data_IF_118955218348
#
_entry.id   IF_118955218348
#
_cell.length_a   1.000
_cell.length_b   1.000
_cell.length_c   1.000
_cell.angle_alpha   90.00
_cell.angle_beta   90.00
_cell.angle_gamma   90.00
#
_symmetry.space_group_name_H-M   'P 1'
#
loop_
_entity.id
_entity.type
_entity.pdbx_description
1 polymer ?
#
# COMPACT_ATOMS: atom_id res chain seq x y z
N UNK A 1 3.76 24.30 1.88
CA UNK A 1 4.22 24.64 3.65
C UNK A 1 4.56 23.19 3.77
N UNK A 2 5.57 23.72 4.74
CA UNK A 2 6.17 22.58 5.55
C UNK A 2 5.66 22.71 6.74
N UNK A 3 5.37 21.37 7.11
CA UNK A 3 4.94 20.86 8.62
C UNK A 3 6.04 19.56 8.99
N UNK A 4 6.26 19.87 10.49
CA UNK A 4 6.99 19.01 10.62
C UNK A 4 5.89 18.83 12.58
N UNK A 5 6.54 17.22 12.92
CA UNK A 5 5.60 17.19 13.81
C UNK A 5 6.93 15.79 14.86
N UNK A 6 6.35 15.68 16.03
CA UNK A 6 7.31 14.47 16.61
C UNK A 6 6.22 14.25 17.40
N UNK A 7 6.05 12.32 17.91
CA UNK A 7 5.66 11.87 18.63
C UNK A 7 5.76 11.08 19.58
N UNK A 8 5.63 11.11 21.09
CA UNK A 8 6.58 10.82 22.26
C UNK A 8 5.18 9.79 22.99
N UNK A 9 5.93 8.44 23.25
CA UNK A 9 5.25 7.71 23.83
C UNK A 9 5.10 7.67 25.08
N UNK A 10 3.94 7.89 26.00
CA UNK A 10 3.90 7.79 26.84
C UNK A 10 3.40 6.09 27.79
N UNK A 11 4.82 5.96 27.99
CA UNK A 11 4.30 4.01 28.49
C UNK A 11 3.28 3.88 29.68
N UNK A 12 3.28 5.04 30.76
CA UNK A 12 2.59 4.99 32.05
C UNK A 12 0.95 5.02 31.83
N UNK A 13 0.91 5.75 30.73
CA UNK A 13 -0.65 6.41 30.24
C UNK A 13 -0.84 5.44 28.76
N UNK A 14 0.10 4.91 28.18
CA UNK A 14 -0.32 4.21 27.03
C UNK A 14 -0.92 5.40 26.09
N UNK A 15 -0.29 6.54 26.16
CA UNK A 15 -1.00 7.65 24.52
C UNK A 15 0.37 8.20 24.56
N UNK A 16 0.13 8.60 23.61
CA UNK A 16 1.01 9.74 22.52
C UNK A 16 0.40 10.93 22.50
N UNK A 17 1.69 12.03 22.67
CA UNK A 17 1.50 13.14 22.65
C UNK A 17 2.66 13.60 21.55
N UNK A 18 1.41 14.43 20.84
CA UNK A 18 2.00 15.02 19.61
C UNK A 18 2.69 16.73 20.00
N UNK A 19 3.97 17.14 19.45
CA UNK A 19 4.29 18.56 18.88
C UNK A 19 4.76 18.60 17.92
N UNK A 20 4.32 20.05 17.40
CA UNK A 20 4.75 20.41 16.08
C UNK A 20 6.11 21.09 16.45
N UNK A 21 7.21 20.38 16.31
CA UNK A 21 8.37 20.56 16.43
C UNK A 21 8.99 19.39 16.00
N UNK A 22 10.43 19.55 15.44
CA UNK A 22 11.19 18.29 14.92
C UNK A 22 12.36 18.19 15.96
N UNK A 23 12.34 17.18 16.91
CA UNK A 23 12.98 16.58 17.89
C UNK A 23 13.39 15.08 17.18
N UNK A 24 14.56 15.15 17.45
CA UNK A 24 15.18 13.48 17.11
C UNK A 24 15.13 12.81 18.28
N UNK A 25 14.79 12.69 19.33
CA UNK A 25 14.45 12.24 20.63
C UNK A 25 13.40 11.80 21.10
N UNK A 26 12.15 12.24 20.35
CA UNK A 26 11.08 11.76 20.18
C UNK A 26 10.86 10.20 19.45
N UNK A 27 9.70 9.24 19.71
CA UNK A 27 9.51 8.28 19.02
C UNK A 27 8.73 8.11 17.61
N UNK A 28 8.43 8.78 17.20
CA UNK A 28 8.52 9.41 15.67
C UNK A 28 8.31 10.70 15.66
N UNK A 29 9.19 10.86 14.70
CA UNK A 29 9.14 12.53 13.82
C UNK A 29 9.52 12.25 12.13
N UNK A 30 9.29 13.50 12.13
CA UNK A 30 8.77 13.72 10.55
C UNK A 30 8.58 15.12 10.19
N UNK A 31 8.25 15.14 9.05
CA UNK A 31 7.90 16.11 8.60
C UNK A 31 6.61 15.99 6.94
N UNK A 32 5.37 16.94 6.35
CA UNK A 32 5.19 16.88 5.33
C UNK A 32 5.46 18.19 4.73
N UNK A 33 5.96 17.89 3.96
CA UNK A 33 6.31 19.36 3.02
C UNK A 33 5.13 19.29 1.83
N UNK A 34 4.43 20.32 1.45
CA UNK A 34 3.13 20.74 0.88
C UNK A 34 3.44 21.69 -0.22
N UNK A 35 4.15 21.00 -1.48
CA UNK A 35 4.42 21.27 -2.65
C UNK A 35 3.48 20.69 -3.62
N UNK A 36 2.42 20.45 -3.56
CA UNK A 36 1.28 19.95 -4.76
C UNK A 36 0.87 20.98 -5.71
N UNK A 37 0.79 22.25 -5.18
CA UNK A 37 0.22 23.32 -5.84
C UNK A 37 1.41 23.73 -7.56
N UNK A 38 3.04 23.25 -6.43
CA UNK A 38 4.17 23.82 -7.37
C UNK A 38 4.86 22.56 -8.15
N UNK A 39 4.85 21.52 -8.07
CA UNK A 39 5.27 20.57 -7.93
C UNK A 39 4.14 19.10 -8.54
N UNK A 40 3.07 19.56 -8.19
CA UNK A 40 2.52 17.91 -8.25
C UNK A 40 2.40 17.33 -7.30
N UNK A 41 3.47 17.60 -6.36
CA UNK A 41 3.90 16.13 -5.18
C UNK A 41 3.96 17.06 -3.64
N UNK A 42 3.18 16.37 -3.06
CA UNK A 42 3.80 16.34 -1.39
C UNK A 42 4.83 15.56 -1.35
N UNK A 43 5.80 16.27 -0.29
CA UNK A 43 7.09 15.18 0.27
C UNK A 43 6.87 14.51 1.78
N UNK A 44 6.55 13.76 2.16
CA UNK A 44 6.43 13.08 3.37
C UNK A 44 7.90 12.46 3.16
N UNK A 45 8.41 12.64 4.95
CA UNK A 45 9.60 11.74 5.94
C UNK A 45 9.07 11.36 7.26
N UNK A 46 9.03 10.08 7.14
CA UNK A 46 9.23 10.05 8.68
C UNK A 46 9.99 9.16 8.96
N UNK A 47 10.91 9.32 10.60
CA UNK A 47 11.40 8.31 11.21
C UNK A 47 10.93 8.36 12.55
N UNK A 48 10.65 6.57 12.99
CA UNK A 48 10.31 6.06 14.15
C UNK A 48 11.17 5.05 15.09
N UNK A 49 11.25 4.90 16.42
CA UNK A 49 12.18 4.00 16.87
C UNK A 49 13.43 4.27 17.09
N UNK A 50 14.02 5.54 16.45
CA UNK A 50 15.17 5.75 17.37
C UNK A 50 14.77 7.07 18.38
N UNK A 51 14.12 6.93 19.21
CA UNK A 51 14.09 7.95 20.25
C UNK A 51 14.96 7.64 21.18
N UNK A 52 14.88 8.39 22.11
CA UNK A 52 15.74 7.97 23.83
C UNK A 52 15.09 7.03 24.24
N UNK A 53 13.13 6.43 24.11
CA UNK A 53 13.12 5.17 24.88
C UNK A 53 13.16 4.06 23.71
N UNK A 54 13.17 2.83 24.51
CA UNK A 54 12.89 1.43 23.38
C UNK A 54 11.77 1.24 23.56
N UNK A 55 11.08 1.43 22.65
CA UNK A 55 9.33 1.22 22.57
C UNK A 55 9.26 -0.42 22.05
N UNK A 56 8.28 -0.94 21.68
CA UNK A 56 7.75 -2.39 20.78
C UNK A 56 7.56 -2.08 19.20
N UNK A 57 8.52 -3.05 18.50
CA UNK A 57 8.42 -2.86 17.06
C UNK A 57 6.63 -2.25 16.44
N UNK A 58 5.70 -2.94 17.38
CA UNK A 58 4.25 -2.68 17.41
C UNK A 58 4.10 -1.40 17.75
N UNK A 59 4.76 -0.94 18.92
CA UNK A 59 4.63 1.04 19.34
C UNK A 59 5.16 1.88 18.30
N UNK A 60 6.55 1.02 17.90
CA UNK A 60 7.09 2.00 16.64
C UNK A 60 6.29 2.08 15.19
N UNK A 61 5.49 1.63 14.98
CA UNK A 61 4.79 1.56 13.42
C UNK A 61 3.69 2.39 14.42
N UNK A 62 2.92 1.96 15.05
CA UNK A 62 1.63 2.95 15.75
C UNK A 62 2.09 4.17 15.55
N UNK A 63 3.65 4.71 16.11
CA UNK A 63 3.66 5.65 16.51
C UNK A 63 3.94 6.50 15.08
N UNK A 64 4.49 5.58 14.21
CA UNK A 64 4.76 6.06 12.51
C UNK A 64 3.19 6.18 12.27
N UNK A 65 2.11 5.57 12.02
CA UNK A 65 0.89 5.97 11.78
C UNK A 65 0.48 7.03 12.33
N UNK A 66 0.93 7.16 13.46
CA UNK A 66 0.25 8.33 13.99
C UNK A 66 0.81 9.80 13.49
N UNK A 67 1.77 9.96 13.57
CA UNK A 67 2.88 10.67 12.68
C UNK A 67 2.44 10.67 11.10
N UNK A 68 2.06 9.98 10.54
CA UNK A 68 1.79 10.48 9.07
C UNK A 68 0.12 10.69 9.13
N UNK A 69 -0.71 10.05 10.07
CA UNK A 69 -1.91 10.64 10.16
C UNK A 69 -2.08 12.47 10.63
N UNK A 70 -1.91 12.33 11.56
CA UNK A 70 -1.37 13.83 11.76
C UNK A 70 -0.79 14.77 11.04
N UNK A 71 0.07 14.68 10.48
CA UNK A 71 0.48 15.35 9.28
C UNK A 71 -0.31 15.31 8.18
N UNK A 72 -0.78 14.54 7.76
CA UNK A 72 -1.34 14.58 6.58
C UNK A 72 -2.25 14.32 6.90
N UNK A 73 -3.54 14.53 7.87
CA UNK A 73 -4.83 14.92 7.73
C UNK A 73 -5.52 15.46 6.97
N UNK A 74 -5.43 17.21 6.42
CA UNK A 74 -6.02 17.95 5.55
C UNK A 74 -6.49 17.11 4.57
N UNK A 75 -5.00 16.68 3.71
CA UNK A 75 -5.29 16.22 2.35
C UNK A 75 -5.65 14.49 2.65
N UNK A 76 -6.23 13.59 3.70
CA UNK A 76 -6.68 12.54 3.85
C UNK A 76 -7.94 12.81 3.22
N UNK A 77 -8.49 13.95 4.26
CA UNK A 77 -9.56 14.41 4.29
C UNK A 77 -10.25 14.93 2.54
N UNK A 78 -9.50 15.78 1.58
CA UNK A 78 -9.64 15.97 0.60
C UNK A 78 -9.69 14.38 -0.63
N UNK A 79 -8.46 13.29 -0.57
CA UNK A 79 -8.25 12.73 -1.30
C UNK A 79 -9.47 11.75 -0.66
N UNK A 80 -10.16 11.36 0.63
CA UNK A 80 -11.45 10.58 0.39
C UNK A 80 -12.50 11.03 0.34
N UNK A 81 -13.00 12.26 0.14
CA UNK A 81 -13.72 13.06 -0.26
C UNK A 81 -13.76 12.84 -1.93
N UNK A 82 -12.41 13.03 -2.62
CA UNK A 82 -12.25 12.71 -4.00
C UNK A 82 -12.52 11.38 -4.51
N UNK A 83 -11.75 10.39 -3.68
CA UNK A 83 -12.16 9.31 -3.80
C UNK A 83 -13.25 8.31 -3.49
N UNK A 84 -14.12 8.48 -2.71
CA UNK A 84 -15.26 8.05 -2.22
C UNK A 84 -16.21 7.63 -3.44
N UNK A 85 -16.61 8.64 -4.04
CA UNK A 85 -17.63 8.40 -5.02
C UNK A 85 -17.06 8.12 -6.19
N UNK A 86 -15.91 7.26 -6.43
CA UNK A 86 -15.06 6.69 -7.62
C UNK A 86 -15.42 5.69 -7.39
N UNK A 87 -15.46 4.59 -6.15
CA UNK A 87 -16.03 3.59 -5.87
C UNK A 87 -17.35 2.71 -5.18
N UNK A 88 -17.78 4.27 -4.47
CA UNK A 88 -18.97 3.71 -3.45
C UNK A 88 -19.89 4.61 -4.37
N UNK A 89 -21.15 4.01 -5.13
CA UNK A 89 -21.72 4.71 -5.81
C UNK A 89 -23.27 4.81 -4.85
N UNK A 90 -23.68 4.10 -4.35
CA UNK A 90 -24.67 3.64 -3.92
C UNK A 90 -24.43 3.03 -2.03
N UNK A 91 -25.74 3.69 -1.38
CA UNK A 91 -25.97 3.01 0.06
C UNK A 91 -25.63 1.62 -0.04
N UNK A 92 -26.12 0.74 -0.53
CA UNK A 92 -25.92 -0.92 -0.91
C UNK A 92 -24.30 -1.19 -0.83
N UNK A 93 -23.43 -1.06 -2.00
CA UNK A 93 -22.49 -1.09 -1.98
C UNK A 93 -22.09 -0.73 -1.13
N UNK A 94 -21.67 0.66 -0.16
CA UNK A 94 -21.30 1.10 0.82
C UNK A 94 -21.66 0.38 1.92
N UNK A 95 -22.34 -0.59 1.86
CA UNK A 95 -22.70 -1.33 3.23
C UNK A 95 -22.49 -2.92 2.78
N UNK A 96 -22.16 -3.50 1.80
CA UNK A 96 -21.36 -4.80 1.66
C UNK A 96 -19.86 -4.82 1.43
N UNK A 97 -19.29 -3.49 1.00
CA UNK A 97 -18.11 -3.55 1.42
C UNK A 97 -17.80 -3.24 2.91
N UNK A 98 -18.35 -2.58 3.62
CA UNK A 98 -18.32 -2.19 4.97
C UNK A 98 -18.08 -3.11 5.24
N UNK A 99 -19.27 -4.42 5.69
CA UNK A 99 -19.32 -5.20 6.19
C UNK A 99 -18.25 -6.84 5.89
N UNK A 100 -17.72 -6.55 4.39
CA UNK A 100 -16.88 -7.55 3.93
C UNK A 100 -15.34 -6.96 4.59
N UNK A 101 -15.09 -5.71 4.89
CA UNK A 101 -13.97 -5.60 5.05
C UNK A 101 -13.68 -5.49 6.57
N UNK A 102 -14.84 -5.32 7.33
CA UNK A 102 -15.03 -5.75 8.94
C UNK A 102 -14.60 -6.89 9.16
N UNK A 103 -15.53 -7.87 8.64
CA UNK A 103 -15.39 -9.29 8.68
C UNK A 103 -13.43 -9.77 8.13
N UNK A 104 -13.13 -8.94 7.17
CA UNK A 104 -11.30 -9.30 7.12
C UNK A 104 -10.87 -8.91 8.14
N UNK A 105 -10.86 -7.98 8.73
CA UNK A 105 -10.09 -7.03 9.55
C UNK A 105 -9.96 -7.68 10.57
N UNK A 106 -11.36 -7.98 11.29
CA UNK A 106 -11.67 -9.35 12.23
C UNK A 106 -10.63 -10.64 12.17
N UNK A 107 -10.89 -10.69 11.03
CA UNK A 107 -9.96 -12.62 10.90
C UNK A 107 -8.61 -12.20 11.09
N UNK A 108 -8.06 -11.21 10.20
CA UNK A 108 -6.75 -10.55 10.14
C UNK A 108 -6.55 -10.22 11.37
N UNK A 109 -7.09 -9.45 12.54
CA UNK A 109 -6.76 -9.63 13.91
C UNK A 109 -6.64 -10.87 14.20
N UNK A 110 -7.76 -11.52 13.92
CA UNK A 110 -7.44 -13.15 15.08
C UNK A 110 -6.21 -13.91 14.51
N UNK A 111 -5.74 -14.00 13.49
CA UNK A 111 -4.68 -14.68 13.23
C UNK A 111 -3.56 -14.14 13.54
N UNK A 112 -3.42 -12.68 13.53
CA UNK A 112 -2.58 -11.82 13.94
C UNK A 112 -2.01 -12.50 16.02
N UNK A 113 -3.11 -12.67 16.66
CA UNK A 113 -3.02 -13.02 17.47
C UNK A 113 -3.03 -14.40 18.06
N UNK A 114 -3.36 -15.11 17.25
CA UNK A 114 -3.27 -16.61 17.35
C UNK A 114 -1.46 -16.80 16.90
N UNK A 115 -1.07 -16.74 15.78
CA UNK A 115 -0.11 -16.97 15.41
C UNK A 115 1.42 -15.62 15.54
N UNK A 116 1.41 -15.53 16.58
CA UNK A 116 2.57 -14.45 17.38
C UNK A 116 3.68 -14.64 16.82
N UNK A 117 4.13 -15.88 16.77
CA UNK A 117 5.74 -16.59 17.08
C UNK A 117 5.90 -16.60 15.49
N UNK A 118 4.62 -16.50 14.44
CA UNK A 118 4.83 -16.56 13.01
C UNK A 118 5.41 -15.61 12.64
N UNK A 119 6.87 -15.39 12.43
CA UNK A 119 7.51 -14.07 11.41
C UNK A 119 6.18 -13.29 10.54
N UNK A 120 5.46 -14.16 9.02
CA UNK A 120 4.41 -13.37 8.95
C UNK A 120 3.60 -12.70 9.65
N UNK A 121 2.82 -13.37 10.54
CA UNK A 121 1.90 -12.75 11.21
C UNK A 121 2.15 -11.55 11.92
N UNK A 122 3.65 -11.51 12.35
CA UNK A 122 4.02 -10.81 13.55
C UNK A 122 3.95 -9.19 12.34
N UNK A 123 4.93 -9.53 11.24
CA UNK A 123 4.32 -8.16 10.42
C UNK A 123 2.88 -8.06 9.68
N UNK A 124 2.43 -9.26 9.80
CA UNK A 124 1.12 -8.18 9.78
C UNK A 124 0.32 -7.73 11.15
N UNK A 125 0.85 -8.04 12.14
CA UNK A 125 0.88 -7.15 13.32
C UNK A 125 1.32 -5.61 12.94
N UNK A 126 2.61 -5.83 12.80
CA UNK A 126 3.51 -4.19 12.81
C UNK A 126 2.69 -3.52 11.49
N UNK A 127 1.99 -3.75 10.20
CA UNK A 127 1.31 -3.25 9.71
C UNK A 127 -0.07 -2.60 9.82
N UNK A 128 -0.39 -3.52 11.02
CA UNK A 128 -2.12 -2.70 11.30
C UNK A 128 -1.79 -2.38 12.43
N UNK A 129 -1.21 -2.08 13.30
CA UNK A 129 -0.30 -1.36 14.45
C UNK A 129 -0.17 0.21 13.70
N UNK A 130 0.44 0.31 12.24
CA UNK A 130 0.32 1.69 11.76
C UNK A 130 -1.07 1.85 11.01
N UNK A 131 -1.89 1.26 10.93
CA UNK A 131 -2.95 1.34 10.48
C UNK A 131 -3.90 2.23 11.60
N UNK A 132 -3.87 1.44 12.14
CA UNK A 132 -4.15 2.23 14.04
C UNK A 132 -3.66 3.28 13.65
N UNK A 133 -2.61 3.33 14.07
CA UNK A 133 -2.04 4.69 14.44
C UNK A 133 -1.98 5.96 13.47
N UNK A 134 -2.18 5.64 11.87
CA UNK A 134 -2.92 6.63 11.11
C UNK A 134 -3.76 7.06 11.40
N UNK A 135 -5.29 5.97 11.55
CA UNK A 135 -6.45 6.62 12.53
C UNK A 135 -6.32 7.48 13.82
N UNK A 136 -5.84 7.06 14.41
CA UNK A 136 -5.30 8.29 15.72
C UNK A 136 -4.63 9.38 15.51
N UNK A 137 -3.76 9.35 14.99
CA UNK A 137 -3.06 10.72 14.06
C UNK A 137 -3.85 11.91 13.35
N UNK A 138 -5.15 10.90 12.30
CA UNK A 138 -5.80 11.90 12.12
C UNK A 138 -7.23 12.39 13.05
N UNK A 139 -7.55 11.67 13.91
CA UNK A 139 -8.95 11.58 15.01
C UNK A 139 -8.10 12.69 15.91
N UNK A 140 -7.03 12.43 16.13
CA UNK A 140 -6.16 13.86 16.66
C UNK A 140 -6.03 14.85 16.38
N UNK A 141 -5.85 15.10 14.81
CA UNK A 141 -5.75 16.48 14.05
C UNK A 141 -6.96 17.02 14.12
N UNK A 142 -7.97 16.49 13.86
CA UNK A 142 -9.71 16.38 13.87
C UNK A 142 -9.90 17.35 15.29
N UNK A 143 -9.79 16.61 16.35
CA UNK A 143 -10.00 17.15 17.83
C UNK A 143 -9.26 18.52 18.05
N UNK A 144 -7.86 18.76 17.48
CA UNK A 144 -7.51 19.96 17.76
C UNK A 144 -8.30 21.49 16.63
N UNK A 145 -8.36 20.63 15.48
CA UNK A 145 -8.73 22.11 14.68
C UNK A 145 -10.32 21.74 14.48
N UNK A 146 -11.19 21.02 16.01
CA UNK A 146 -12.40 20.99 15.82
C UNK A 146 -13.28 20.87 14.26
N UNK A 147 -12.61 19.83 13.54
CA UNK A 147 -12.95 18.97 12.59
C UNK A 147 -13.71 17.79 12.90
N UNK A 148 -14.75 17.28 12.15
CA UNK A 148 -15.35 15.68 12.24
C UNK A 148 -14.54 15.11 11.59
N UNK A 149 -14.60 14.27 12.68
CA UNK A 149 -12.83 12.69 12.39
C UNK A 149 -13.83 12.19 11.18
N UNK A 150 -12.80 11.90 10.51
CA UNK A 150 -12.84 10.30 9.59
C UNK A 150 -13.04 9.19 10.33
N UNK A 151 -13.66 8.14 9.72
CA UNK A 151 -14.48 7.19 10.38
C UNK A 151 -12.89 5.81 9.99
N UNK A 152 -13.06 5.12 10.75
CA UNK A 152 -12.23 4.15 10.95
C UNK A 152 -12.19 3.30 9.53
N UNK A 153 -13.43 3.32 9.22
CA UNK A 153 -14.37 2.99 7.57
C UNK A 153 -13.51 3.77 6.54
N UNK A 154 -13.31 5.18 6.42
CA UNK A 154 -12.87 6.04 5.31
C UNK A 154 -11.34 5.47 5.82
N UNK A 155 -10.42 5.18 6.52
CA UNK A 155 -9.14 5.46 6.39
C UNK A 155 -8.76 3.70 6.21
N UNK A 156 -9.62 2.45 6.37
CA UNK A 156 -9.74 1.18 5.83
C UNK A 156 -9.89 1.47 4.20
N UNK A 157 -10.83 2.37 3.85
CA UNK A 157 -11.33 2.48 2.79
C UNK A 157 -10.19 2.49 1.28
N UNK A 158 -9.07 4.06 2.24
CA UNK A 158 -7.90 4.76 1.79
C UNK A 158 -7.24 3.46 1.20
N UNK A 159 -6.75 2.59 1.88
CA UNK A 159 -5.80 1.90 1.88
C UNK A 159 -6.08 0.42 1.18
N UNK A 160 -7.46 0.09 1.03
CA UNK A 160 -8.23 -0.82 0.13
C UNK A 160 -9.09 -0.74 -1.41
N UNK A 161 -8.30 0.85 -1.88
CA UNK A 161 -8.40 0.94 -2.81
C UNK A 161 -8.25 0.46 -4.01
N UNK A 162 -7.31 -0.12 -4.11
CA UNK A 162 -7.08 -1.20 -5.36
C UNK A 162 -7.49 -2.61 -5.30
N UNK A 163 -7.71 -3.03 -3.33
CA UNK A 163 -8.47 -4.46 -3.76
C UNK A 163 -10.19 -4.00 -3.83
N UNK A 164 -10.88 -3.07 -3.95
CA UNK A 164 -11.74 -2.93 -3.95
C UNK A 164 -12.65 -2.81 -5.87
N UNK A 165 -11.52 -2.76 -6.48
CA UNK A 165 -11.43 -2.75 -7.75
C UNK A 165 -12.25 -4.24 -8.25
N UNK A 166 -11.60 -4.90 -7.77
CA UNK A 166 -12.02 -6.52 -7.68
C UNK A 166 -13.13 -6.71 -6.81
N UNK A 167 -13.17 -6.17 -5.19
CA UNK A 167 -14.32 -6.76 -4.53
C UNK A 167 -15.70 -6.36 -4.84
N UNK A 168 -15.66 -5.13 -5.23
CA UNK A 168 -17.12 -4.59 -5.70
C UNK A 168 -17.70 -5.03 -6.47
N UNK A 169 -17.40 -5.51 -7.49
CA UNK A 169 -17.65 -6.62 -8.88
C UNK A 169 -17.99 -7.98 -8.29
N UNK A 170 -17.25 -8.44 -7.20
CA UNK A 170 -17.02 -9.73 -6.80
C UNK A 170 -18.77 -9.63 -5.88
N UNK A 171 -18.81 -8.88 -5.11
CA UNK A 171 -20.16 -8.90 -3.67
C UNK A 171 -20.92 -8.29 -4.74
N UNK A 172 -21.34 -7.78 -5.62
CA UNK A 172 -22.30 -7.04 -6.75
C UNK A 172 -22.10 -7.77 -8.03
N UNK A 173 -23.39 -8.51 -8.15
CA UNK A 173 -23.53 -8.44 -9.39
C UNK A 173 -23.71 -7.02 -10.53
N UNK A 174 -23.43 -6.59 -10.74
CA UNK A 174 -23.67 -5.63 -11.87
C UNK A 174 -24.55 -6.36 -13.26
N UNK A 175 -25.80 -6.44 -12.87
CA UNK A 175 -26.80 -6.27 -13.85
C UNK A 175 -26.42 -5.66 -14.93
N UNK A 176 -25.91 -6.32 -16.47
CA UNK A 176 -25.92 -5.74 -17.55
C UNK A 176 -27.23 -5.22 -17.34
N UNK A 177 -27.73 -3.66 -17.30
CA UNK A 177 -28.98 -2.61 -17.05
C UNK A 177 -30.47 -3.27 -17.94
N UNK A 178 -30.80 -4.05 -16.28
CA UNK A 178 -32.34 -4.28 -16.72
C UNK A 178 -32.54 -2.60 -16.80
N UNK A 179 -32.94 -2.19 -18.16
CA UNK A 179 -34.00 -0.82 -17.86
C UNK A 179 -34.15 0.29 -18.86
N UNK A 180 -33.19 0.21 -19.95
CA UNK A 180 -33.17 1.17 -20.93
C UNK A 180 -32.80 0.77 -22.09
N UNK A 181 -33.82 0.85 -22.94
CA UNK A 181 -34.44 0.28 -24.57
C UNK A 181 -33.01 2.26 -24.97
N UNK A 182 -32.03 1.86 -26.05
CA UNK A 182 -31.54 2.83 -26.42
C UNK A 182 -29.90 2.63 -25.91
N UNK A 183 -29.17 1.68 -25.39
CA UNK A 183 -28.01 1.74 -26.02
C UNK A 183 -27.38 1.07 -27.29
N UNK A 184 -27.19 2.18 -28.77
CA UNK A 184 -26.75 1.56 -29.52
C UNK A 184 -25.85 0.34 -29.82
N UNK A 185 -25.71 -0.83 -30.37
CA UNK A 185 -25.05 -1.80 -30.73
C UNK A 185 -23.48 -1.67 -31.15
N UNK A 186 -23.20 -0.95 -29.95
CA UNK A 186 -21.77 -0.72 -30.16
C UNK A 186 -21.03 -0.31 -28.66
N UNK A 187 -21.56 -0.46 -27.35
CA UNK A 187 -21.02 0.56 -26.02
C UNK A 187 -20.76 -0.34 -25.50
N UNK A 188 -19.17 -0.02 -24.60
CA UNK A 188 -18.76 -0.78 -24.08
C UNK A 188 -18.81 -0.96 -22.21
N UNK A 189 -20.45 -1.20 -22.34
CA UNK A 189 -21.04 -0.91 -20.83
C UNK A 189 -20.76 -2.33 -20.22
N UNK A 190 -19.71 -3.27 -20.42
CA UNK A 190 -19.25 -4.32 -19.20
C UNK A 190 -18.16 -4.01 -18.65
N UNK A 191 -17.47 -2.99 -19.00
CA UNK A 191 -15.69 -2.31 -18.86
C UNK A 191 -15.90 -0.92 -18.00
N UNK A 192 -16.83 -0.54 -16.83
CA UNK A 192 -16.96 0.70 -16.29
C UNK A 192 -15.93 1.04 -15.68
N UNK A 193 -15.57 -0.07 -15.18
CA UNK A 193 -13.86 -0.33 -13.97
C UNK A 193 -13.06 -0.75 -15.05
N UNK A 194 -12.67 -0.29 -15.87
CA UNK A 194 -11.48 -0.24 -16.83
C UNK A 194 -10.15 1.37 -16.56
N UNK A 195 -10.27 0.71 -15.01
CA UNK A 195 -9.31 2.19 -14.42
C UNK A 195 -7.94 1.41 -13.97
N UNK A 196 -7.36 -0.01 -14.38
CA UNK A 196 -6.21 -0.99 -14.30
C UNK A 196 -5.47 -1.04 -15.08
N UNK A 197 -5.08 0.43 -15.48
CA UNK A 197 -3.92 -0.22 -16.53
C UNK A 197 -2.94 0.65 -15.93
N UNK A 198 -1.63 0.56 -15.78
CA UNK A 198 -0.56 1.00 -15.39
C UNK A 198 0.76 0.69 -16.68
N UNK A 199 1.36 1.35 -16.78
CA UNK A 199 2.81 1.01 -17.75
C UNK A 199 4.09 1.01 -17.18
N UNK A 200 4.96 0.04 -17.32
CA UNK A 200 5.86 -0.21 -16.55
C UNK A 200 7.29 -0.63 -17.71
N UNK A 201 8.28 -0.39 -17.03
CA UNK A 201 9.55 -0.53 -18.27
C UNK A 201 11.02 -0.84 -17.14
N UNK A 202 11.25 -1.78 -17.51
CA UNK A 202 12.92 -2.28 -17.10
C UNK A 202 13.81 -2.10 -17.92
N UNK A 203 14.69 -1.79 -18.14
CA UNK A 203 15.74 -1.52 -19.20
C UNK A 203 17.14 -1.18 -18.97
N UNK A 204 17.57 -2.20 -19.37
CA UNK A 204 19.25 -2.65 -19.43
C UNK A 204 19.78 -1.86 -20.71
N UNK A 205 21.00 -1.10 -20.19
CA UNK A 205 21.80 -0.71 -21.46
C UNK A 205 22.43 -1.89 -22.29
N UNK A 206 22.69 -1.44 -23.76
CA UNK A 206 23.19 -2.53 -24.32
C UNK A 206 24.79 -3.26 -23.87
N UNK A 207 25.83 -2.27 -22.90
CA UNK A 207 26.97 -2.92 -22.28
C UNK A 207 26.58 -3.05 -20.69
N UNK A 208 25.31 -2.91 -20.42
CA UNK A 208 24.98 -3.37 -19.03
C UNK A 208 25.73 -2.17 -18.14
N UNK A 209 25.83 -0.90 -18.64
CA UNK A 209 26.59 0.39 -18.60
C UNK A 209 25.42 0.97 -16.70
N UNK A 210 24.36 0.85 -17.67
CA UNK A 210 23.36 1.36 -16.10
C UNK A 210 21.81 -0.05 -16.65
N UNK A 211 20.98 0.13 -15.75
CA UNK A 211 19.36 -0.76 -15.51
C UNK A 211 18.96 0.61 -14.74
N UNK A 212 17.89 0.94 -15.98
CA UNK A 212 16.61 1.95 -15.69
C UNK A 212 15.29 1.08 -15.39
N UNK A 213 14.57 1.71 -14.26
CA UNK A 213 13.32 1.20 -14.09
C UNK A 213 12.10 1.99 -13.71
N UNK A 214 11.09 2.04 -14.88
CA UNK A 214 10.00 3.49 -14.58
C UNK A 214 8.60 2.82 -14.39
N UNK A 215 8.05 3.35 -13.99
CA UNK A 215 6.44 3.47 -13.86
C UNK A 215 5.38 4.39 -14.12
N UNK A 216 4.62 4.41 -14.60
CA UNK A 216 3.32 5.64 -15.01
C UNK A 216 2.04 4.78 -14.53
N UNK A 217 1.64 4.95 -13.63
CA UNK A 217 0.37 4.46 -13.20
C UNK A 217 -0.80 5.62 -13.73
N UNK A 218 -1.70 4.80 -14.56
CA UNK A 218 -2.40 5.25 -14.76
C UNK A 218 -3.95 4.90 -14.09
N UNK A 219 -5.10 5.85 -13.44
CA UNK A 219 -6.19 6.18 -12.59
C UNK A 219 -7.18 7.46 -13.33
N UNK A 220 -7.84 7.37 -12.24
CA UNK A 220 -8.92 8.26 -12.15
C UNK A 220 -8.23 10.46 -11.97
N UNK A 221 -8.28 10.57 -12.18
CA UNK A 221 -7.84 12.32 -12.25
C UNK A 221 -8.33 12.94 -10.61
N UNK A 222 -9.31 12.30 -10.22
CA UNK A 222 -9.66 12.59 -8.67
C UNK A 222 -8.60 11.89 -7.94
N UNK A 223 -7.56 10.96 -8.20
CA UNK A 223 -6.54 10.51 -7.73
C UNK A 223 -5.32 11.32 -7.74
N UNK A 224 -5.31 12.77 -8.33
CA UNK A 224 -4.10 13.51 -8.58
C UNK A 224 -3.86 13.98 -7.84
N UNK A 225 -4.34 13.96 -6.06
CA UNK A 225 -3.64 14.27 -4.83
C UNK A 225 -2.27 13.31 -4.61
N UNK A 226 -1.21 13.86 -4.63
CA UNK A 226 0.11 12.67 -4.83
C UNK A 226 0.87 13.19 -3.30
N UNK A 227 1.38 12.26 -3.00
CA UNK A 227 2.59 12.26 -1.95
C UNK A 227 3.64 11.23 -2.56
N UNK A 228 4.68 11.59 -2.47
CA UNK A 228 6.31 10.88 -2.59
C UNK A 228 6.44 10.65 -0.77
N UNK A 229 6.71 9.32 -0.61
CA UNK A 229 6.58 8.83 0.97
C UNK A 229 8.47 8.51 1.29
N UNK A 230 9.11 8.88 2.35
CA UNK A 230 10.14 8.66 2.78
C UNK A 230 9.76 7.89 3.95
N UNK A 231 10.33 6.70 4.43
CA UNK A 231 9.97 5.70 5.65
C UNK A 231 11.24 5.29 6.07
N UNK A 232 11.51 5.55 7.64
CA UNK A 232 12.93 4.68 7.91
C UNK A 232 12.11 3.86 9.53
N UNK A 233 12.12 3.40 9.63
CA UNK A 233 11.52 2.74 10.90
C UNK A 233 12.42 1.51 11.37
N UNK A 234 12.79 1.98 12.57
CA UNK A 234 13.72 1.01 13.55
C UNK A 234 13.43 -0.40 13.92
N UNK A 235 12.81 -1.12 13.26
CA UNK A 235 12.11 -2.15 13.13
C UNK A 235 13.33 -3.52 13.53
N UNK A 236 12.92 -3.76 14.89
CA UNK A 236 14.25 -5.15 15.08
C UNK A 236 13.32 -6.60 15.37
N UNK A 237 13.36 -6.94 14.19
CA UNK A 237 12.98 -8.61 13.96
C UNK A 237 13.78 -8.90 13.02
N UNK A 238 14.23 -10.30 13.60
CA UNK A 238 15.38 -11.27 12.42
C UNK A 238 14.89 -11.32 10.95
N UNK A 239 13.88 -11.49 11.20
CA UNK A 239 12.42 -11.14 9.14
C UNK A 239 12.34 -10.23 8.80
N UNK A 240 12.98 -8.66 9.77
CA UNK A 240 13.12 -8.15 8.74
C UNK A 240 14.08 -7.43 8.12
N UNK A 241 14.26 -7.84 6.44
CA UNK A 241 15.30 -7.49 5.83
C UNK A 241 15.23 -5.14 5.55
N UNK A 242 14.46 -4.94 5.37
CA UNK A 242 14.54 -3.42 5.15
C UNK A 242 13.73 -2.69 6.27
N UNK A 243 14.44 -1.89 6.77
CA UNK A 243 13.93 -0.47 7.94
C UNK A 243 13.88 0.72 6.87
N UNK A 244 13.87 0.67 5.90
CA UNK A 244 13.78 1.87 4.81
C UNK A 244 13.11 1.76 3.54
N UNK A 245 11.93 2.74 3.10
CA UNK A 245 11.61 2.55 1.96
C UNK A 245 10.70 4.11 1.33
N UNK A 246 11.05 4.19 0.12
CA UNK A 246 10.88 5.21 -0.82
C UNK A 246 10.17 4.62 -1.90
N UNK A 247 8.51 5.78 -2.16
CA UNK A 247 7.65 5.02 -2.86
C UNK A 247 7.07 6.34 -3.39
N UNK A 248 5.79 6.25 -4.66
CA UNK A 248 4.80 6.90 -4.71
C UNK A 248 3.77 6.87 -3.93
N UNK A 249 2.99 7.73 -3.65
CA UNK A 249 1.27 7.02 -2.57
C UNK A 249 0.50 8.78 -3.15
N UNK A 250 -0.52 8.41 -1.92
CA UNK A 250 -1.62 9.08 -1.81
C UNK A 250 -1.54 9.57 -0.27
N UNK A 251 -2.63 10.57 -0.27
CA UNK A 251 -2.92 10.93 1.75
C UNK A 251 -3.41 9.45 2.26
N UNK A 252 -3.27 9.47 3.39
CA UNK A 252 -3.78 8.44 4.13
C UNK A 252 -3.70 6.93 3.53
N UNK A 253 -2.69 6.75 2.43
CA UNK A 253 -2.48 5.34 2.31
C UNK A 253 -1.37 4.83 2.65
N UNK A 254 -1.19 3.97 3.48
CA UNK A 254 0.17 3.04 3.87
C UNK A 254 0.54 2.34 2.86
N UNK A 255 0.89 2.20 1.36
CA UNK A 255 0.97 1.19 0.34
C UNK A 255 1.23 2.88 -0.91
N UNK A 256 1.42 2.20 -2.10
CA UNK A 256 1.86 3.08 -2.91
C UNK A 256 0.58 3.14 -3.70
N UNK A 257 -0.39 1.68 -3.96
CA UNK A 257 -1.18 1.59 -5.00
C UNK A 257 -0.76 1.29 -6.60
N UNK A 258 0.48 2.65 -6.71
CA UNK A 258 0.84 2.63 -8.04
C UNK A 258 0.93 1.23 -9.00
N UNK A 259 2.15 0.23 -8.29
CA UNK A 259 2.98 0.55 -7.64
C UNK A 259 4.28 0.70 -7.81
N UNK A 260 5.34 1.91 -7.23
CA UNK A 260 6.54 2.04 -7.63
C UNK A 260 7.52 2.10 -6.30
N UNK A 261 8.22 1.38 -5.63
CA UNK A 261 8.75 1.19 -4.84
C UNK A 261 10.78 0.92 -4.50
N UNK A 262 10.66 1.96 -3.75
CA UNK A 262 12.38 1.50 -3.83
C UNK A 262 12.71 1.28 -1.85
N UNK A 263 13.61 -0.17 -2.76
CA UNK A 263 13.47 -0.84 -0.93
C UNK A 263 14.92 -0.70 -0.32
N UNK A 264 15.02 -0.29 1.00
CA UNK A 264 16.81 -0.08 1.77
C UNK A 264 16.89 -1.94 1.61
N UNK A 265 16.30 -2.75 1.29
CA UNK A 265 16.85 -4.23 0.92
C UNK A 265 17.37 -4.41 -0.48
N UNK A 266 17.38 -3.45 -1.02
CA UNK A 266 18.23 -3.18 -2.62
C UNK A 266 17.25 -3.81 -3.95
N UNK A 267 16.37 -4.08 -2.93
CA UNK A 267 14.89 -4.48 -4.32
C UNK A 267 13.86 -3.36 -4.64
N UNK A 268 13.75 -2.88 -5.73
CA UNK A 268 12.97 -2.35 -6.54
C UNK A 268 11.38 -2.93 -6.97
N UNK A 269 10.05 -2.66 -6.74
CA UNK A 269 9.43 -3.43 -6.76
C UNK A 269 7.96 -2.33 -7.40
N UNK A 270 8.26 -2.92 -8.70
CA UNK A 270 6.95 -2.16 -9.72
C UNK A 270 5.67 -3.40 -9.85
N UNK A 271 4.85 -2.54 -10.11
CA UNK A 271 3.74 -3.06 -10.59
C UNK A 271 2.65 -3.15 -12.08
N UNK A 272 1.78 -3.67 -12.48
CA UNK A 272 0.42 -3.20 -13.71
C UNK A 272 -0.67 -4.02 -13.04
N UNK A 273 -1.63 -3.89 -13.52
CA UNK A 273 -2.72 -4.41 -13.00
C UNK A 273 -3.13 -5.04 -14.04
N UNK A 274 -3.70 -6.74 -13.71
CA UNK A 274 -4.37 -7.49 -14.73
C UNK A 274 -5.84 -7.56 -14.51
N UNK A 275 -6.54 -7.57 -15.45
CA UNK A 275 -7.50 -7.72 -15.56
C UNK A 275 -8.05 -9.29 -15.78
N UNK A 276 -9.19 -9.72 -14.48
CA UNK A 276 -9.64 -11.08 -14.61
C UNK A 276 -10.62 -11.12 -14.89
N UNK A 277 -11.32 -11.57 -16.31
CA UNK A 277 -12.62 -11.59 -16.81
C UNK A 277 -12.79 -13.15 -16.21
N UNK A 278 -12.51 -14.22 -16.27
CA UNK A 278 -13.31 -14.78 -15.55
C UNK A 278 -13.79 -14.57 -14.05
N UNK A 279 -14.67 -14.80 -14.52
CA UNK A 279 -16.39 -14.50 -13.13
C UNK A 279 -16.74 -15.59 -11.82
N UNK A 280 -16.16 -16.97 -12.70
CA UNK A 280 -15.92 -17.88 -11.50
C UNK A 280 -15.25 -17.58 -10.75
N UNK A 281 -13.98 -17.40 -11.23
CA UNK A 281 -12.51 -17.26 -10.25
C UNK A 281 -13.30 -15.84 -9.47
N UNK A 282 -13.78 -14.54 -9.46
CA UNK A 282 -13.96 -13.93 -9.11
C UNK A 282 -14.97 -13.92 -7.95
N UNK A 283 -15.95 -14.50 -8.11
CA UNK A 283 -17.16 -14.91 -6.90
C UNK A 283 -16.12 -16.18 -5.81
N UNK A 284 -14.72 -16.38 -5.82
CA UNK A 284 -14.35 -17.02 -4.98
C UNK A 284 -13.49 -16.21 -3.85
N UNK A 285 -13.28 -15.17 -4.29
CA UNK A 285 -13.22 -14.13 -3.32
C UNK A 285 -13.41 -14.22 -1.80
N UNK A 286 -13.10 -13.96 -0.63
CA UNK A 286 -13.65 -14.13 0.83
C UNK A 286 -12.91 -13.50 1.70
N UNK A 287 -13.46 -12.86 3.05
CA UNK A 287 -12.59 -12.05 3.97
C UNK A 287 -11.79 -12.75 4.58
N UNK A 288 -11.67 -14.29 4.41
CA UNK A 288 -11.01 -14.66 5.64
C UNK A 288 -9.43 -14.78 4.23
N UNK A 289 -9.07 -13.94 4.20
CA UNK A 289 -7.53 -13.33 2.96
C UNK A 289 -7.24 -12.39 3.69
N UNK A 290 -5.59 -12.17 2.93
CA UNK A 290 -5.34 -10.54 3.07
C UNK A 290 -5.33 -9.47 2.35
N UNK A 291 -5.51 -8.65 2.10
CA UNK A 291 -5.79 -7.64 0.89
C UNK A 291 -4.40 -7.51 0.48
N UNK A 292 -4.23 -7.18 -0.79
CA UNK A 292 -3.07 -6.88 -1.71
C UNK A 292 -2.37 -6.04 -1.15
N UNK A 293 -2.74 -5.01 -0.58
CA UNK A 293 -1.92 -3.61 0.04
C UNK A 293 -1.44 -4.47 1.17
N UNK A 294 -1.76 -5.44 2.07
CA UNK A 294 -1.77 -6.02 3.81
C UNK A 294 0.09 -6.81 3.08
N UNK A 295 -0.30 -7.42 1.80
CA UNK A 295 0.64 -8.84 1.63
C UNK A 295 1.38 -7.89 0.52
N UNK A 296 1.73 -6.95 -0.08
CA UNK A 296 2.88 -5.99 -0.40
C UNK A 296 3.30 -5.53 0.81
N UNK A 297 3.29 -5.15 1.47
CA UNK A 297 3.78 -4.49 2.55
C UNK A 297 4.57 -4.79 3.55
N UNK A 298 3.94 -6.92 3.82
CA UNK A 298 4.78 -7.78 4.53
C UNK A 298 5.63 -8.06 3.80
N UNK A 299 5.40 -8.63 2.25
CA UNK A 299 6.61 -8.61 0.93
C UNK A 299 7.58 -7.66 1.37
N UNK A 300 7.43 -6.51 1.23
CA UNK A 300 8.23 -5.49 0.93
C UNK A 300 8.83 -5.30 2.27
N UNK A 301 8.49 -5.36 3.57
CA UNK A 301 9.70 -5.50 4.92
C UNK A 301 10.37 -6.85 5.08
N UNK A 302 9.75 -7.91 4.71
CA UNK A 302 10.88 -9.22 4.58
C UNK A 302 11.39 -9.48 3.72
N UNK A 303 11.09 -9.08 2.73
CA UNK A 303 12.54 -9.70 1.12
C UNK A 303 13.52 -9.03 1.22
N UNK A 304 14.34 -10.11 1.15
CA UNK A 304 15.73 -9.64 0.46
C UNK A 304 16.63 -9.89 -1.18
N UNK A 305 15.34 -10.62 -1.56
CA UNK A 305 15.61 -11.57 -3.13
C UNK A 305 13.98 -11.48 -3.43
N UNK A 306 13.80 -10.99 -4.77
CA UNK A 306 12.87 -11.66 -5.77
C UNK A 306 11.82 -12.87 -5.87
N UNK A 307 12.47 -13.88 -5.69
CA UNK A 307 12.02 -15.26 -5.11
C UNK A 307 11.13 -15.02 -3.51
N UNK A 308 12.31 -14.53 -2.73
CA UNK A 308 11.32 -14.46 -1.48
C UNK A 308 10.09 -13.76 -0.87
N UNK A 309 10.62 -12.57 -1.99
CA UNK A 309 9.27 -11.38 -2.24
C UNK A 309 7.95 -11.99 -2.38
N UNK A 310 7.94 -12.99 -3.82
CA UNK A 310 7.06 -13.98 -4.15
C UNK A 310 6.69 -14.44 -3.03
N UNK A 311 7.24 -15.02 -3.15
CA UNK A 311 6.92 -16.81 -2.12
C UNK A 311 6.00 -15.96 -0.80
N UNK A 312 6.85 -14.87 -0.20
CA UNK A 312 5.69 -14.15 0.90
C UNK A 312 4.88 -13.50 0.33
N UNK A 313 4.91 -12.66 -0.48
CA UNK A 313 3.26 -11.99 -1.17
C UNK A 313 2.31 -12.98 -1.65
N UNK A 314 2.44 -14.18 -1.86
CA UNK A 314 1.38 -15.45 -2.28
C UNK A 314 0.56 -15.86 -1.31
N UNK A 315 1.30 -16.32 0.38
CA UNK A 315 0.28 -16.35 1.46
C UNK A 315 -0.85 -15.23 1.48
N UNK A 316 -1.72 -16.56 1.73
CA UNK A 316 -3.23 -15.45 2.42
C UNK A 316 -3.89 -14.95 1.10
N UNK A 317 -3.72 -14.76 -0.07
CA UNK A 317 -4.05 -14.00 -1.63
C UNK A 317 -5.12 -14.35 -1.30
N UNK A 318 -5.68 -12.70 -1.43
CA UNK A 318 -7.67 -12.56 -1.44
C UNK A 318 -8.23 -12.52 -2.83
N UNK A 319 -7.29 -12.77 -4.34
CA UNK A 319 -7.97 -12.59 -5.54
C UNK A 319 -8.21 -11.03 -5.77
N UNK A 320 -7.59 -10.33 -5.00
CA UNK A 320 -7.99 -8.73 -5.13
C UNK A 320 -6.87 -7.55 -5.79
N UNK A 321 -6.93 -7.18 -6.16
CA UNK A 321 -5.88 -6.31 -7.10
C UNK A 321 -4.53 -7.19 -7.16
N UNK A 322 -5.27 -7.66 -8.90
CA UNK A 322 -4.90 -9.04 -9.59
C UNK A 322 -3.61 -7.97 -10.60
N UNK A 323 -2.26 -8.81 -10.15
CA UNK A 323 -1.72 -7.77 -10.92
C UNK A 323 -0.16 -8.75 -11.23
N UNK A 324 0.44 -7.98 -12.07
CA UNK A 324 1.99 -8.26 -12.17
C UNK A 324 2.64 -7.63 -11.73
N UNK A 325 3.59 -7.81 -10.87
CA UNK A 325 4.51 -7.53 -10.08
C UNK A 325 5.86 -7.78 -10.36
N UNK A 326 6.67 -7.10 -10.73
CA UNK A 326 8.30 -7.10 -11.12
C UNK A 326 8.77 -6.43 -9.52
N UNK A 327 10.02 -7.53 -9.56
CA UNK A 327 10.57 -7.52 -8.25
C UNK A 327 12.13 -7.30 -8.99
N UNK A 328 12.80 -6.62 -9.24
CA UNK A 328 13.93 -6.06 -9.51
C UNK A 328 14.85 -5.82 -8.38
N UNK A 329 16.38 -7.27 -7.94
CA UNK A 329 16.78 -7.03 -7.13
C UNK A 329 18.44 -6.33 -7.66
N UNK A 330 18.57 -5.27 -7.22
CA UNK A 330 20.07 -4.37 -7.69
C UNK A 330 21.00 -5.45 -7.31
N UNK A 331 21.18 -5.96 -6.18
CA UNK A 331 22.33 -6.62 -5.81
C UNK A 331 22.66 -7.62 -6.52
N UNK A 332 21.83 -8.37 -7.81
CA UNK A 332 22.01 -8.85 -8.87
C UNK A 332 22.40 -8.15 -10.00
N UNK A 333 22.65 -7.03 -9.95
CA UNK A 333 23.07 -6.11 -11.26
C UNK A 333 24.24 -5.74 -11.24
N UNK A 334 25.29 -6.49 -11.99
CA UNK A 334 26.54 -6.16 -12.20
C UNK A 334 27.47 -5.17 -13.45
N UNK A 335 27.16 -3.40 -13.29
CA UNK A 335 26.98 -2.79 -14.12
C UNK A 335 28.75 -3.43 -15.29
N UNK A 336 28.26 -2.92 -16.26
CA UNK A 336 29.32 -3.55 -17.26
C UNK A 336 29.57 -4.51 -17.10
N UNK A 337 29.06 -6.16 -16.55
CA UNK A 337 29.41 -7.24 -16.46
C UNK A 337 28.53 -7.92 -16.38
N UNK A 338 27.26 -8.50 -15.65
CA UNK A 338 26.45 -9.03 -15.68
C UNK A 338 25.27 -8.42 -14.92
N UNK A 339 23.98 -9.17 -15.61
CA UNK A 339 22.53 -9.72 -14.45
C UNK A 339 22.74 -10.49 -13.87
N UNK A 340 23.10 -11.15 -12.93
CA UNK A 340 22.68 -12.65 -12.22
C UNK A 340 21.79 -13.02 -12.39
N UNK A 341 21.67 -14.46 -12.02
CA UNK A 341 20.02 -15.10 -11.73
C UNK A 341 19.77 -14.39 -10.72
N UNK A 342 18.37 -14.09 -10.67
CA UNK A 342 17.06 -13.88 -9.56
C UNK A 342 16.95 -12.05 -9.70
N UNK A 343 18.02 -11.57 -10.96
CA UNK A 343 17.81 -10.38 -10.69
C UNK A 343 16.30 -9.18 -10.98
N UNK A 344 15.56 -10.52 -11.78
CA UNK A 344 14.37 -9.98 -12.18
C UNK A 344 13.52 -10.81 -11.80
N UNK A 345 12.30 -10.95 -11.01
CA UNK A 345 11.14 -12.08 -10.55
C UNK A 345 10.05 -11.00 -11.53
N UNK A 346 9.23 -11.50 -12.07
CA UNK A 346 7.86 -11.62 -12.35
C UNK A 346 6.69 -12.48 -11.53
N UNK A 347 6.02 -11.90 -10.75
CA UNK A 347 5.06 -12.15 -10.03
C UNK A 347 3.39 -11.94 -10.64
N UNK A 348 2.87 -13.18 -10.91
CA UNK A 348 1.39 -13.00 -11.20
C UNK A 348 0.32 -13.46 -10.32
N UNK A 349 -0.85 -13.02 -10.06
CA UNK A 349 -1.84 -12.59 -8.87
C UNK A 349 -3.21 -13.12 -10.20
N UNK A 350 -3.93 -13.90 -9.71
CA UNK A 350 -5.46 -13.86 -9.95
C UNK A 350 -5.98 -14.68 -8.58
N UNK A 351 -7.39 -14.81 -8.55
CA UNK A 351 -8.21 -15.61 -7.19
C UNK A 351 -7.63 -16.53 -7.43
N UNK A 352 -6.98 -17.62 -5.98
CA UNK A 352 -6.37 -18.75 -5.68
C UNK A 352 -5.37 -19.25 -6.29
N UNK A 353 -5.10 -18.59 -7.34
CA UNK A 353 -3.87 -19.00 -7.78
C UNK A 353 -1.93 -17.15 -7.87
N UNK A 354 -1.40 -18.20 -7.40
CA UNK A 354 0.02 -17.02 -7.82
C UNK A 354 1.08 -17.70 -8.71
N UNK A 355 1.59 -17.41 -9.41
CA UNK A 355 2.45 -17.80 -10.25
C UNK A 355 3.62 -17.24 -9.94
N UNK A 356 4.92 -17.38 -10.00
CA UNK A 356 6.04 -16.52 -10.24
C UNK A 356 7.57 -17.17 -10.79
N UNK A 357 7.99 -16.17 -11.42
CA UNK A 357 9.21 -16.78 -12.34
C UNK A 357 10.74 -15.77 -12.34
N UNK A 358 12.02 -16.67 -12.25
CA UNK A 358 12.94 -15.65 -12.72
C UNK A 358 13.09 -15.04 -14.68
N UNK A 359 13.24 -14.22 -14.55
CA UNK A 359 13.30 -13.05 -15.77
C UNK A 359 14.08 -12.86 -16.32
N UNK A 360 15.08 -12.83 -15.63
CA UNK A 360 16.43 -12.21 -15.99
C UNK A 360 17.10 -12.85 -16.84
N UNK A 361 16.58 -13.94 -17.88
CA UNK A 361 17.41 -14.59 -18.86
C UNK A 361 16.48 -13.47 -20.10
N UNK A 362 15.16 -12.88 -20.02
CA UNK A 362 14.44 -12.19 -20.69
C UNK A 362 15.03 -10.86 -20.44
N UNK A 363 15.20 -10.57 -19.15
CA UNK A 363 16.02 -8.86 -19.03
C UNK A 363 17.25 -9.43 -19.95
N UNK A 364 18.30 -9.33 -19.89
CA UNK A 364 19.61 -9.59 -20.26
C UNK A 364 19.28 -9.21 -22.18
N UNK A 365 18.38 -9.43 -22.54
CA UNK A 365 18.17 -9.52 -23.91
C UNK A 365 18.01 -7.27 -24.07
N UNK A 366 17.60 -7.08 -23.39
CA UNK A 366 17.66 -5.35 -23.58
C UNK A 366 16.46 -4.98 -22.44
#
# INVERSE_FOLDING_TARGET
EMRYATVYWNKAQKTLQVANVLDRRGDAYGFYNNTVQTTGWGVLEIRAGYGRQTISNEDIMYAAGFLEGYLTAPHMYDHAANMYPQLIKNPMVRSGVQNFMAKQDQWTRQQIRNNKDDPFWRHAGYIIAQLDGLYMGALEWAKLHKRTPLSNFDVQFLNAVGDLLDLIPALFEYSARSGQCNAEAGGHGKYQWDMGHCSALIKVLPGYENIYFAHSSWFTYAATLRIYKHWNFNIVDPFTRTNRVSFSSYPGFLVSLDDFYILGSGLIMLQTTNSVFNQTLIKQVVPESLFAWQRVRIANMMADSGKAWAETFSKCNSGTYNNQYMVLDLKKVKLRKSLDDGALYIVEQIPNLVEYSDQTNVLRKG
#
